data_IF_714371026032
#
_entry.id   IF_714371026032
#
_cell.length_a   1.000
_cell.length_b   1.000
_cell.length_c   1.000
_cell.angle_alpha   90.00
_cell.angle_beta   90.00
_cell.angle_gamma   90.00
#
_symmetry.space_group_name_H-M   'P 1'
#
loop_
_entity.id
_entity.type
_entity.pdbx_description
1 polymer ?
#
# COMPACT_ATOMS: atom_id res chain seq x y z
N UNK A 1 -15.82 14.86 2.05
CA UNK A 1 -16.32 15.59 0.89
C UNK A 1 -15.68 15.10 -0.19
N UNK A 2 -14.02 15.20 -0.09
CA UNK A 2 -13.40 14.80 -1.18
C UNK A 2 -13.42 13.22 -1.63
N UNK A 3 -13.85 12.17 -0.81
CA UNK A 3 -14.13 11.04 -0.90
C UNK A 3 -15.70 10.65 -1.82
N UNK A 4 -16.19 12.10 -1.81
CA UNK A 4 -17.73 11.87 -2.45
C UNK A 4 -17.13 11.81 -3.89
N UNK A 5 -16.42 12.99 -3.89
CA UNK A 5 -16.28 13.34 -5.65
C UNK A 5 -15.61 12.58 -6.14
N UNK A 6 -14.60 11.79 -5.56
CA UNK A 6 -13.67 10.70 -6.06
C UNK A 6 -14.43 9.36 -6.54
N UNK A 7 -15.43 9.11 -5.54
CA UNK A 7 -16.72 7.77 -5.80
C UNK A 7 -17.67 8.40 -7.04
N UNK A 8 -18.02 9.48 -7.06
CA UNK A 8 -18.86 10.00 -8.07
C UNK A 8 -18.12 10.20 -9.46
N UNK A 9 -16.76 9.93 -9.31
CA UNK A 9 -15.99 10.13 -10.52
C UNK A 9 -16.33 11.86 -11.03
N UNK A 10 -16.40 12.95 -10.49
CA UNK A 10 -16.24 13.93 -10.67
C UNK A 10 -15.34 14.07 -12.05
N UNK A 11 -13.56 13.65 -11.38
CA UNK A 11 -12.40 14.80 -12.08
C UNK A 11 -12.59 14.12 -13.28
N UNK A 12 -12.79 12.52 -13.55
CA UNK A 12 -13.55 11.96 -14.97
C UNK A 12 -13.93 12.95 -15.52
N UNK A 13 -15.28 12.31 -15.23
CA UNK A 13 -15.88 13.72 -15.86
C UNK A 13 -15.60 14.87 -16.31
N UNK A 14 -14.70 15.63 -15.83
CA UNK A 14 -14.06 16.96 -16.11
C UNK A 14 -13.14 17.29 -16.83
N UNK A 15 -12.50 15.57 -17.53
CA UNK A 15 -11.41 15.63 -18.34
C UNK A 15 -11.52 16.50 -19.35
N UNK A 16 -12.69 16.42 -20.27
CA UNK A 16 -12.98 17.39 -21.73
C UNK A 16 -12.92 18.49 -21.49
N UNK A 17 -13.19 19.04 -20.43
CA UNK A 17 -12.74 20.70 -19.94
C UNK A 17 -14.16 21.04 -19.10
N UNK A 18 -14.66 22.16 -18.63
CA UNK A 18 -15.45 22.70 -17.74
C UNK A 18 -16.77 22.09 -18.30
N UNK A 19 -17.66 21.63 -16.77
CA UNK A 19 -19.12 21.19 -17.15
C UNK A 19 -19.88 21.80 -16.10
N UNK A 20 -21.34 22.02 -15.96
CA UNK A 20 -22.32 22.53 -15.65
C UNK A 20 -22.55 21.62 -14.44
N UNK A 21 -22.71 22.10 -13.24
CA UNK A 21 -23.38 21.29 -12.00
C UNK A 21 -24.60 20.55 -12.34
N UNK A 22 -25.39 20.82 -13.22
CA UNK A 22 -26.27 20.37 -13.97
C UNK A 22 -26.46 19.19 -14.81
N UNK A 23 -24.98 19.24 -15.96
CA UNK A 23 -24.90 18.24 -16.16
C UNK A 23 -24.13 17.06 -15.23
N UNK A 24 -23.28 17.32 -14.21
CA UNK A 24 -22.61 16.42 -13.79
C UNK A 24 -23.49 15.73 -12.59
N UNK A 25 -24.46 16.22 -12.19
CA UNK A 25 -25.70 15.81 -11.50
C UNK A 25 -26.67 14.82 -12.37
N UNK A 26 -26.48 15.53 -13.24
CA UNK A 26 -27.37 14.25 -14.27
C UNK A 26 -26.37 12.79 -14.83
N UNK A 27 -25.03 13.06 -14.90
CA UNK A 27 -24.21 11.89 -15.20
C UNK A 27 -23.59 11.38 -13.50
N UNK A 28 -23.86 11.56 -12.28
CA UNK A 28 -23.70 10.82 -11.22
C UNK A 28 -24.98 10.90 -10.74
N UNK A 29 -26.23 10.90 -11.25
CA UNK A 29 -27.62 10.41 -11.09
C UNK A 29 -27.72 11.19 -9.42
N UNK A 30 -27.28 12.21 -9.31
CA UNK A 30 -27.39 13.07 -7.89
C UNK A 30 -28.29 14.21 -7.71
N UNK A 31 -28.87 14.69 -6.85
CA UNK A 31 -29.44 16.02 -6.66
C UNK A 31 -28.34 16.83 -7.04
N UNK A 32 -28.84 17.95 -8.17
CA UNK A 32 -28.50 19.15 -8.53
C UNK A 32 -27.56 19.96 -7.26
N UNK A 33 -28.51 20.24 -6.51
CA UNK A 33 -28.90 21.36 -5.01
C UNK A 33 -27.37 20.85 -4.73
N UNK A 34 -27.32 19.40 -4.21
CA UNK A 34 -26.52 19.25 -3.31
C UNK A 34 -25.21 19.07 -3.66
N UNK A 35 -25.07 18.23 -4.83
CA UNK A 35 -23.74 18.15 -5.68
C UNK A 35 -22.52 19.93 -5.47
N UNK A 36 -23.85 20.58 -6.01
CA UNK A 36 -23.62 21.95 -6.41
C UNK A 36 -22.69 22.88 -4.79
N UNK A 37 -23.33 22.25 -3.57
CA UNK A 37 -23.10 22.46 -2.33
C UNK A 37 -21.94 22.08 -2.06
N UNK A 38 -21.51 20.56 -2.56
CA UNK A 38 -19.99 19.66 -2.23
C UNK A 38 -19.20 20.14 -3.48
N UNK A 39 -19.22 20.06 -4.78
CA UNK A 39 -18.48 21.01 -5.57
C UNK A 39 -17.98 22.68 -5.21
N UNK A 40 -19.13 23.18 -4.50
CA UNK A 40 -18.07 24.81 -4.16
C UNK A 40 -17.20 24.92 -2.85
N UNK A 41 -18.01 23.93 -2.19
CA UNK A 41 -16.67 23.54 -0.67
C UNK A 41 -15.66 22.90 -1.77
N UNK A 42 -15.46 22.00 -1.98
CA UNK A 42 -14.12 21.60 -2.62
C UNK A 42 -13.75 22.39 -3.73
N UNK A 43 -14.15 23.53 -4.54
CA UNK A 43 -13.27 24.45 -4.82
C UNK A 43 -12.92 25.57 -4.10
N UNK A 44 -13.57 25.83 -3.27
CA UNK A 44 -12.73 26.96 -1.93
C UNK A 44 -11.72 26.28 -1.42
N UNK A 45 -11.10 24.95 -1.10
CA UNK A 45 -10.33 24.08 -0.73
C UNK A 45 -9.31 24.11 -1.50
N UNK A 46 -9.49 24.36 -3.07
CA UNK A 46 -8.86 24.24 -4.34
C UNK A 46 -8.96 22.75 -5.40
N UNK A 47 -9.69 21.88 -4.58
CA UNK A 47 -9.87 20.66 -4.92
C UNK A 47 -10.37 21.03 -6.86
N UNK A 48 -11.54 21.67 -7.25
CA UNK A 48 -11.88 22.15 -7.82
C UNK A 48 -11.40 23.24 -8.12
N UNK A 49 -11.97 24.08 -9.27
CA UNK A 49 -12.08 25.73 -9.84
C UNK A 49 -13.62 25.72 -10.04
N UNK A 50 -14.30 26.71 -9.12
CA UNK A 50 -15.50 26.83 -9.71
C UNK A 50 -15.37 28.49 -10.73
N UNK A 51 -16.68 28.13 -11.60
CA UNK A 51 -16.54 29.26 -12.66
C UNK A 51 -17.72 30.03 -13.12
N UNK A 52 -18.28 31.12 -13.76
CA UNK A 52 -19.46 31.72 -13.73
C UNK A 52 -20.37 30.17 -14.42
N UNK A 53 -21.67 30.69 -13.60
CA UNK A 53 -22.89 29.98 -14.21
C UNK A 53 -22.91 28.50 -13.82
N UNK A 54 -22.34 28.44 -12.45
CA UNK A 54 -22.00 27.06 -11.88
C UNK A 54 -21.48 26.26 -12.75
N UNK A 55 -20.57 26.29 -13.60
CA UNK A 55 -19.50 25.51 -14.28
C UNK A 55 -18.46 25.35 -13.28
N UNK A 56 -17.59 23.96 -13.26
CA UNK A 56 -16.54 23.31 -12.37
C UNK A 56 -15.49 22.86 -13.46
N UNK A 57 -14.66 22.80 -13.25
CA UNK A 57 -13.30 22.42 -13.89
C UNK A 57 -12.34 21.95 -13.15
N UNK A 58 -11.14 21.22 -13.82
CA UNK A 58 -10.04 20.41 -13.08
C UNK A 58 -9.30 21.49 -12.83
N UNK A 59 -8.30 21.11 -11.53
CA UNK A 59 -7.40 21.53 -11.07
C UNK A 59 -6.13 20.86 -11.10
N UNK A 60 -5.04 21.20 -11.01
CA UNK A 60 -3.60 20.27 -10.69
C UNK A 60 -4.14 19.27 -9.65
N UNK A 61 -4.78 19.54 -8.21
CA UNK A 61 -4.74 18.70 -7.16
C UNK A 61 -5.97 17.85 -7.51
N UNK A 62 -6.95 18.24 -8.57
CA UNK A 62 -7.63 17.03 -9.04
C UNK A 62 -7.80 16.09 -10.08
N UNK A 63 -6.23 16.73 -10.58
CA UNK A 63 -6.02 15.53 -11.62
C UNK A 63 -5.27 14.22 -10.48
N UNK A 64 -5.06 14.36 -9.55
CA UNK A 64 -5.11 13.00 -8.85
C UNK A 64 -6.14 12.38 -8.10
N UNK A 65 -7.46 12.82 -8.25
CA UNK A 65 -8.65 11.95 -8.44
C UNK A 65 -9.05 11.03 -10.04
N UNK A 66 -8.43 11.28 -10.78
CA UNK A 66 -8.84 10.76 -12.24
C UNK A 66 -8.37 9.54 -11.89
N UNK A 67 -9.10 8.65 -12.58
CA UNK A 67 -8.88 7.01 -12.73
C UNK A 67 -7.85 6.24 -13.28
N UNK A 68 -7.51 6.57 -14.58
CA UNK A 68 -6.78 6.58 -15.43
C UNK A 68 -5.45 7.22 -15.25
N UNK A 69 -5.06 7.41 -14.21
CA UNK A 69 -3.54 8.62 -14.35
C UNK A 69 -2.63 7.83 -13.62
N UNK A 70 -1.51 7.67 -13.93
CA UNK A 70 -0.13 6.70 -12.83
C UNK A 70 0.12 7.08 -11.73
N UNK A 71 -0.48 8.92 -11.24
CA UNK A 71 -0.46 9.21 -10.17
C UNK A 71 -1.79 9.23 -9.25
N UNK A 72 -2.22 8.00 -9.86
CA UNK A 72 -3.90 8.81 -9.03
C UNK A 72 -3.76 7.92 -7.95
N UNK A 73 -4.65 8.68 -6.98
CA UNK A 73 -5.05 8.31 -5.44
C UNK A 73 -6.89 8.24 -5.40
N UNK A 74 -7.69 8.63 -6.21
CA UNK A 74 -8.69 7.93 -6.26
C UNK A 74 -9.12 6.91 -5.97
N UNK A 75 -8.75 5.88 -5.88
CA UNK A 75 -8.79 4.75 -4.50
C UNK A 75 -8.54 4.40 -3.45
N UNK A 76 -7.39 5.13 -2.92
CA UNK A 76 -7.14 5.32 -1.81
C UNK A 76 -7.74 6.26 -1.29
N UNK A 77 -8.51 7.42 -1.83
CA UNK A 77 -9.29 8.30 -1.58
C UNK A 77 -10.63 8.02 -0.83
N UNK A 78 -11.33 6.52 -2.16
CA UNK A 78 -12.23 6.27 -1.70
C UNK A 78 -12.41 5.00 -0.31
N UNK A 79 -10.78 4.39 -0.60
CA UNK A 79 -10.44 3.33 0.47
C UNK A 79 -10.73 4.16 2.19
N UNK A 80 -9.88 5.34 2.12
CA UNK A 80 -9.86 6.04 3.15
C UNK A 80 -11.36 6.92 3.73
N UNK A 81 -12.49 6.70 2.79
CA UNK A 81 -14.22 7.28 2.89
C UNK A 81 -14.86 6.00 3.05
N UNK A 82 -14.71 5.01 3.07
CA UNK A 82 -15.21 4.07 3.36
C UNK A 82 -15.03 2.91 4.64
N UNK A 83 -13.52 2.00 4.23
CA UNK A 83 -13.13 1.43 5.20
C UNK A 83 -12.77 1.86 6.32
N UNK A 84 -12.04 2.97 6.09
CA UNK A 84 -10.79 3.70 7.71
C UNK A 84 -12.17 4.73 8.03
N UNK A 85 -12.69 5.54 7.48
CA UNK A 85 -13.89 6.64 8.46
C UNK A 85 -14.42 6.17 9.70
N UNK A 86 -14.80 5.01 9.71
CA UNK A 86 -15.83 4.33 11.02
C UNK A 86 -14.30 3.86 12.27
N UNK A 87 -13.46 3.36 11.66
CA UNK A 87 -12.43 3.06 12.75
C UNK A 87 -11.43 4.09 13.20
N UNK A 88 -11.29 5.35 12.43
CA UNK A 88 -10.59 6.24 12.93
C UNK A 88 -11.91 7.23 13.88
N UNK A 89 -12.99 7.05 13.55
CA UNK A 89 -13.83 7.73 14.12
C UNK A 89 -14.11 7.16 15.85
N UNK A 90 -13.54 5.91 15.69
CA UNK A 90 -13.52 5.09 16.94
C UNK A 90 -12.00 5.01 17.76
N UNK A 91 -10.94 5.76 17.22
CA UNK A 91 -10.02 5.48 17.88
C UNK A 91 -9.30 5.49 19.35
N UNK A 92 -10.38 5.99 20.01
CA UNK A 92 -10.41 6.26 21.96
C UNK A 92 -10.25 5.05 21.62
N UNK A 93 -11.04 3.95 21.76
CA UNK A 93 -11.42 2.61 21.34
C UNK A 93 -9.80 1.72 22.10
N UNK A 94 -9.14 2.48 20.74
CA UNK A 94 -7.53 1.32 20.54
C UNK A 94 -6.91 2.21 21.87
N UNK A 95 -6.79 3.94 21.84
CA UNK A 95 -6.05 4.37 23.02
C UNK A 95 -6.21 3.86 24.25
N UNK A 96 -7.26 3.13 24.66
CA UNK A 96 -8.19 2.69 25.96
C UNK A 96 -7.72 1.71 26.20
N UNK A 97 -7.72 0.58 25.35
CA UNK A 97 -7.57 -0.81 25.34
C UNK A 97 -6.42 -1.29 24.37
N UNK A 98 -5.76 -1.05 23.64
CA UNK A 98 -4.58 -1.71 23.07
C UNK A 98 -5.25 -2.28 21.54
N UNK A 99 -6.72 -2.60 22.04
CA UNK A 99 -7.10 -3.49 20.48
C UNK A 99 -7.60 -2.63 19.02
N UNK A 100 -7.49 -3.18 18.08
CA UNK A 100 -7.86 -2.08 17.08
C UNK A 100 -9.60 -1.20 16.73
N UNK A 101 -8.99 -0.30 16.55
CA UNK A 101 -10.81 0.08 16.38
C UNK A 101 -11.31 -0.19 14.96
N UNK A 102 -10.51 -0.82 13.89
CA UNK A 102 -11.05 -1.87 13.23
C UNK A 102 -12.00 -2.70 13.57
N UNK A 103 -11.13 -3.42 14.16
CA UNK A 103 -11.63 -4.82 15.00
C UNK A 103 -13.25 -4.63 15.50
N UNK A 104 -13.03 -3.50 16.33
CA UNK A 104 -14.31 -3.21 17.12
C UNK A 104 -15.36 -2.80 16.33
N UNK A 105 -15.03 -1.91 15.56
CA UNK A 105 -16.24 -1.63 14.72
C UNK A 105 -16.69 -2.93 13.91
N UNK A 106 -15.51 -3.38 12.93
CA UNK A 106 -16.29 -4.60 11.92
C UNK A 106 -16.64 -5.98 12.23
N UNK A 107 -16.11 -6.24 13.62
CA UNK A 107 -15.91 -7.46 14.62
C UNK A 107 -15.03 -8.35 14.03
N UNK A 108 -13.94 -8.35 12.91
CA UNK A 108 -12.79 -9.09 12.50
C UNK A 108 -11.66 -7.90 11.91
N UNK A 109 -10.86 -9.27 12.01
CA UNK A 109 -9.47 -8.27 11.41
C UNK A 109 -9.55 -7.80 9.75
N UNK A 110 -8.34 -6.96 9.28
CA UNK A 110 -9.03 -6.34 8.33
C UNK A 110 -8.83 -7.01 7.00
N UNK A 111 -7.81 -8.49 7.08
CA UNK A 111 -7.65 -8.50 5.89
C UNK A 111 -8.62 -10.00 6.25
N UNK A 112 -9.39 -10.11 6.77
CA UNK A 112 -10.57 -11.49 7.00
C UNK A 112 -11.85 -10.62 6.84
N UNK A 113 -12.04 -9.53 6.85
CA UNK A 113 -12.62 -8.66 6.15
C UNK A 113 -12.41 -8.30 4.61
N UNK A 114 -11.80 -7.93 4.19
CA UNK A 114 -11.53 -7.97 2.65
C UNK A 114 -11.61 -9.35 2.04
N UNK A 115 -11.71 -10.11 2.82
CA UNK A 115 -11.81 -11.87 2.42
C UNK A 115 -13.12 -11.79 2.22
N UNK A 116 -13.92 -11.20 2.91
CA UNK A 116 -15.56 -11.63 3.35
C UNK A 116 -16.30 -10.19 1.99
N UNK A 117 -15.49 -9.31 1.78
CA UNK A 117 -15.87 -7.86 1.08
C UNK A 117 -15.15 -8.02 -0.56
N UNK A 118 -15.54 -8.61 -1.59
CA UNK A 118 -14.63 -8.64 -2.70
C UNK A 118 -14.61 -7.14 -3.35
N UNK A 119 -15.70 -6.46 -3.22
CA UNK A 119 -15.62 -5.11 -4.03
C UNK A 119 -14.83 -4.06 -2.99
N UNK A 120 -14.61 -4.12 -1.97
CA UNK A 120 -13.63 -2.98 -0.91
C UNK A 120 -12.59 -3.63 -1.11
N UNK A 121 -12.17 -5.07 -1.11
CA UNK A 121 -10.83 -5.82 -1.40
C UNK A 121 -10.08 -5.40 -2.86
N UNK A 122 -10.73 -5.51 -3.65
CA UNK A 122 -10.46 -4.99 -5.35
C UNK A 122 -10.04 -3.18 -5.15
N UNK A 123 -11.11 -2.01 -4.44
CA UNK A 123 -10.62 -0.49 -3.99
C UNK A 123 -9.07 -0.59 -3.43
N UNK A 124 -9.13 -1.79 -2.05
CA UNK A 124 -8.13 -1.56 -0.94
C UNK A 124 -6.86 -1.89 -2.04
N UNK A 125 -6.43 -3.14 -2.81
CA UNK A 125 -5.91 -3.47 -3.49
C UNK A 125 -5.19 -2.69 -4.62
N UNK A 126 -6.29 -1.89 -5.22
CA UNK A 126 -6.09 -0.78 -6.45
C UNK A 126 -5.23 0.50 -5.82
N UNK A 127 -6.11 0.55 -4.38
CA UNK A 127 -5.24 1.52 -4.01
C UNK A 127 -3.69 1.27 -3.21
N UNK A 128 -3.34 0.59 -2.57
CA UNK A 128 -2.00 -0.24 -2.40
C UNK A 128 -0.99 -0.23 -3.87
N UNK A 129 -1.74 -0.57 -4.83
CA UNK A 129 -0.80 -0.58 -6.16
C UNK A 129 -0.77 0.92 -6.77
N UNK A 130 -1.32 2.25 -6.67
CA UNK A 130 -1.76 3.96 -7.07
C UNK A 130 -0.68 3.87 -5.63
N UNK A 131 -0.32 3.90 -4.55
CA UNK A 131 0.23 4.41 -3.82
C UNK A 131 1.67 3.79 -3.44
N UNK A 132 1.67 2.46 -3.58
CA UNK A 132 3.40 1.82 -3.99
C UNK A 132 4.00 2.34 -5.28
N UNK A 133 3.56 3.36 -6.12
CA UNK A 133 4.44 3.24 -7.88
C UNK A 133 4.98 4.07 -7.15
N UNK A 134 5.18 5.66 -6.82
CA UNK A 134 6.45 5.68 -6.46
C UNK A 134 7.49 5.67 -5.59
N UNK A 135 6.69 4.83 -4.47
CA UNK A 135 8.06 4.08 -3.54
C UNK A 135 8.55 2.99 -4.40
N UNK A 136 7.72 2.48 -4.98
CA UNK A 136 8.45 1.47 -6.24
C UNK A 136 9.63 1.97 -6.86
N UNK A 137 9.69 2.74 -7.71
CA UNK A 137 10.40 3.85 -8.29
C UNK A 137 11.85 3.95 -7.55
N UNK A 138 11.09 4.90 -6.26
CA UNK A 138 12.40 5.08 -5.63
C UNK A 138 13.36 4.09 -4.95
N UNK A 139 12.78 2.65 -4.63
CA UNK A 139 13.55 1.87 -3.96
C UNK A 139 14.13 0.90 -5.43
N UNK A 140 13.20 1.03 -6.32
CA UNK A 140 14.78 0.49 -7.87
C UNK A 140 15.96 1.51 -8.07
N UNK A 141 16.11 2.41 -7.99
CA UNK A 141 16.44 3.29 -8.02
C UNK A 141 17.99 3.42 -6.94
N UNK A 142 17.69 3.19 -5.35
CA UNK A 142 18.49 2.65 -4.53
C UNK A 142 19.02 1.41 -4.25
N UNK A 143 17.97 0.44 -4.69
CA UNK A 143 18.99 -0.72 -4.43
C UNK A 143 19.26 -1.65 -5.73
N UNK A 144 20.29 -2.26 -6.21
CA UNK A 144 20.45 -3.12 -7.22
C UNK A 144 20.02 -4.49 -6.96
N UNK A 145 19.14 -4.61 -7.42
CA UNK A 145 18.41 -6.43 -7.34
C UNK A 145 19.38 -6.91 -8.72
N UNK A 146 20.29 -6.05 -9.71
CA UNK A 146 20.73 -7.18 -10.51
C UNK A 146 21.32 -8.74 -10.12
N UNK A 147 22.11 -8.18 -9.04
CA UNK A 147 23.00 -8.97 -8.32
C UNK A 147 22.29 -10.71 -7.76
N UNK A 148 20.82 -10.67 -7.82
CA UNK A 148 20.37 -12.13 -7.15
C UNK A 148 19.96 -12.64 -8.74
N UNK A 149 20.27 -14.28 -8.46
CA UNK A 149 18.91 -14.85 -9.73
C UNK A 149 17.51 -15.25 -9.35
N UNK A 150 17.70 -15.28 -8.13
CA UNK A 150 16.36 -15.61 -8.18
C UNK A 150 15.47 -14.80 -6.87
N UNK A 151 14.37 -14.33 -6.62
CA UNK A 151 13.85 -12.95 -6.36
C UNK A 151 12.32 -13.79 -5.43
N UNK A 152 12.85 -13.73 -3.98
CA UNK A 152 10.90 -14.17 -3.48
C UNK A 152 10.54 -13.07 -2.84
N UNK A 153 9.34 -12.50 -3.82
CA UNK A 153 8.55 -11.40 -2.99
C UNK A 153 7.63 -11.98 -2.24
N UNK A 154 7.51 -11.72 -0.84
CA UNK A 154 6.51 -12.18 0.12
C UNK A 154 5.38 -11.35 0.46
N UNK A 155 4.15 -11.45 0.47
CA UNK A 155 2.97 -10.46 0.41
C UNK A 155 3.15 -9.71 -0.96
N UNK A 156 3.65 -10.35 -1.60
CA UNK A 156 4.27 -9.08 -2.79
C UNK A 156 2.34 -8.90 -3.68
N UNK A 157 1.34 -9.15 -3.17
CA UNK A 157 0.25 -8.93 -3.93
C UNK A 157 -0.19 -9.16 -5.31
N UNK A 158 -0.45 -8.38 -6.26
CA UNK A 158 -0.81 -8.36 -7.53
C UNK A 158 0.77 -8.37 -8.43
N UNK A 159 1.46 -8.38 -7.38
CA UNK A 159 3.26 -8.19 -8.38
C UNK A 159 3.55 -7.11 -8.91
N UNK A 160 3.01 -5.77 -8.79
CA UNK A 160 3.54 -4.69 -9.65
C UNK A 160 4.90 -4.60 -9.27
N UNK A 161 5.58 -4.71 -7.45
CA UNK A 161 6.75 -4.56 -7.58
C UNK A 161 7.68 -5.59 -7.86
N UNK A 162 7.27 -6.65 -7.80
CA UNK A 162 8.13 -7.40 -8.78
C UNK A 162 8.49 -7.14 -10.18
N UNK A 163 6.89 -7.20 -10.77
CA UNK A 163 7.41 -6.69 -12.02
C UNK A 163 8.18 -5.63 -12.65
N UNK A 164 8.26 -4.96 -11.73
CA UNK A 164 9.16 -3.40 -11.54
C UNK A 164 10.52 -4.08 -11.94
N UNK A 165 10.94 -4.58 -10.67
CA UNK A 165 12.16 -5.24 -10.55
C UNK A 165 12.71 -6.17 -11.66
N UNK A 166 11.77 -7.10 -11.83
CA UNK A 166 11.95 -8.09 -13.27
C UNK A 166 12.55 -7.04 -14.68
N UNK A 167 11.47 -5.93 -14.94
CA UNK A 167 11.97 -4.89 -16.08
C UNK A 167 13.15 -4.43 -16.51
N UNK A 168 13.41 -4.03 -14.69
CA UNK A 168 14.65 -3.30 -14.25
C UNK A 168 15.87 -4.15 -15.00
N UNK A 169 15.62 -5.46 -14.67
CA UNK A 169 16.90 -6.51 -14.71
C UNK A 169 16.23 -7.70 -15.57
N UNK A 170 17.31 -8.09 -16.10
CA UNK A 170 16.88 -9.06 -16.97
C UNK A 170 17.06 -10.28 -16.68
N UNK A 171 18.17 -10.46 -15.97
CA UNK A 171 18.46 -11.98 -15.18
C UNK A 171 18.18 -12.28 -14.20
N UNK A 172 17.36 -11.85 -13.42
CA UNK A 172 16.37 -12.28 -12.02
C UNK A 172 15.34 -13.11 -12.56
N UNK A 173 15.05 -14.25 -11.65
CA UNK A 173 13.46 -14.62 -12.10
C UNK A 173 12.99 -14.08 -10.36
N UNK A 174 11.73 -14.16 -10.20
CA UNK A 174 11.20 -13.83 -9.47
C UNK A 174 10.01 -15.12 -9.18
N UNK A 175 9.94 -15.35 -7.52
CA UNK A 175 8.61 -16.03 -6.88
C UNK A 175 7.86 -15.03 -6.60
N UNK A 176 6.48 -14.75 -6.68
CA UNK A 176 5.50 -13.60 -5.90
C UNK A 176 4.51 -15.07 -5.17
N UNK A 177 5.06 -14.57 -4.11
CA UNK A 177 4.28 -15.18 -2.82
C UNK A 177 3.03 -14.83 -1.97
N UNK A 178 1.71 -15.10 -2.08
CA UNK A 178 0.70 -13.91 -1.52
C UNK A 178 -0.27 -15.14 -1.01
N UNK A 179 -1.32 -14.74 -0.18
CA UNK A 179 -2.57 -15.85 -0.04
C UNK A 179 -3.36 -15.25 -0.92
N UNK A 180 -4.31 -16.56 -1.76
CA UNK A 180 -5.04 -16.75 -2.87
C UNK A 180 -5.81 -15.55 -3.29
N UNK A 181 -6.18 -14.60 -2.48
CA UNK A 181 -6.67 -13.34 -2.62
C UNK A 181 -6.15 -12.23 -3.05
N UNK A 182 -4.21 -11.84 -2.15
CA UNK A 182 -3.59 -11.12 -2.84
C UNK A 182 -3.11 -11.58 -4.20
N UNK A 183 -2.97 -12.29 -4.51
CA UNK A 183 -2.55 -12.93 -5.89
C UNK A 183 -3.41 -12.64 -7.28
N UNK A 184 -4.76 -12.58 -7.21
CA UNK A 184 -6.12 -12.46 -7.50
C UNK A 184 -5.90 -11.45 -8.57
N UNK A 185 -5.66 -11.80 -9.92
CA UNK A 185 -5.38 -10.81 -11.23
C UNK A 185 -3.93 -10.70 -11.63
N UNK A 186 -2.95 -11.36 -10.46
CA UNK A 186 -1.22 -11.62 -10.58
C UNK A 186 -1.26 -12.16 -11.71
N UNK A 187 -1.61 -13.56 -12.38
CA UNK A 187 -1.17 -13.26 -13.40
C UNK A 187 -1.63 -12.72 -15.05
N UNK A 188 -3.16 -12.42 -14.66
CA UNK A 188 -2.99 -11.29 -16.14
C UNK A 188 -2.42 -9.91 -15.72
N UNK A 189 -1.95 -9.46 -15.02
CA UNK A 189 -1.04 -8.73 -14.65
C UNK A 189 0.81 -8.81 -15.13
N UNK A 190 1.42 -10.36 -14.84
CA UNK A 190 1.99 -10.46 -15.73
C UNK A 190 2.67 -11.02 -17.04
N UNK A 191 1.23 -11.83 -17.56
CA UNK A 191 0.77 -11.97 -18.58
C UNK A 191 1.23 -10.46 -19.29
N UNK A 192 -0.08 -9.53 -19.48
CA UNK A 192 0.45 -8.23 -19.83
C UNK A 192 1.38 -7.44 -20.06
N UNK A 193 2.27 -7.92 -18.43
CA UNK A 193 3.99 -7.08 -18.91
C UNK A 193 4.95 -8.12 -19.35
N UNK A 194 4.59 -9.07 -20.30
CA UNK A 194 5.65 -10.10 -20.65
C UNK A 194 6.45 -10.93 -19.55
N UNK A 195 5.88 -11.16 -18.10
CA UNK A 195 6.97 -11.46 -17.45
C UNK A 195 6.73 -12.70 -16.42
N UNK A 196 5.70 -13.63 -17.44
CA UNK A 196 5.19 -15.02 -16.95
C UNK A 196 6.25 -16.01 -16.83
N UNK A 197 6.96 -15.93 -18.32
CA UNK A 197 8.31 -17.26 -18.46
C UNK A 197 9.42 -16.68 -17.18
N UNK A 198 9.32 -15.63 -16.37
CA UNK A 198 10.43 -15.29 -15.67
C UNK A 198 9.84 -14.98 -13.81
N UNK A 199 8.65 -15.19 -14.10
CA UNK A 199 7.98 -14.71 -12.48
C UNK A 199 6.86 -16.21 -12.62
N UNK A 200 7.24 -17.36 -11.18
CA UNK A 200 6.34 -18.06 -10.70
C UNK A 200 5.46 -17.02 -9.77
N UNK A 201 3.71 -18.08 -9.95
CA UNK A 201 3.23 -17.32 -8.82
C UNK A 201 2.72 -18.40 -7.53
N UNK A 202 3.10 -18.56 -6.57
CA UNK A 202 2.91 -19.41 -5.46
C UNK A 202 1.31 -18.89 -4.35
N UNK A 203 0.40 -19.56 -4.36
CA UNK A 203 -0.25 -19.21 -3.12
C UNK A 203 0.60 -19.88 -1.97
N UNK A 204 0.31 -18.77 -0.69
CA UNK A 204 0.17 -19.86 0.19
C UNK A 204 0.31 -18.46 2.04
N UNK A 205 0.45 -18.88 2.89
CA UNK A 205 0.40 -18.04 4.27
C UNK A 205 2.25 -18.28 4.52
N UNK A 206 2.79 -16.74 4.56
CA UNK A 206 3.53 -17.08 5.27
C UNK A 206 4.01 -17.10 6.77
N UNK A 207 3.07 -17.25 7.28
CA UNK A 207 2.93 -17.50 8.84
C UNK A 207 3.45 -19.07 8.89
N UNK A 208 2.28 -19.42 7.99
CA UNK A 208 2.88 -21.42 8.29
C UNK A 208 4.23 -21.47 7.26
N UNK A 209 4.86 -21.11 6.37
CA UNK A 209 5.63 -21.93 5.04
C UNK A 209 5.86 -20.59 4.15
N UNK A 210 7.22 -20.59 3.71
CA UNK A 210 7.42 -19.63 2.81
C UNK A 210 8.33 -20.41 1.53
N UNK A 211 7.80 -20.00 0.41
CA UNK A 211 8.82 -21.11 -0.56
C UNK A 211 10.10 -20.74 -0.65
N UNK A 212 10.58 -21.80 -0.47
CA UNK A 212 12.30 -21.92 -0.37
C UNK A 212 12.80 -21.79 -1.87
N UNK A 213 14.33 -21.38 -1.83
CA UNK A 213 15.18 -21.56 -2.89
C UNK A 213 15.41 -20.50 -3.78
N UNK A 214 15.20 -18.85 -3.10
CA UNK A 214 15.07 -17.65 -3.34
C UNK A 214 16.46 -17.43 -2.65
N UNK A 215 17.29 -16.22 -3.15
CA UNK A 215 18.94 -15.83 -3.17
C UNK A 215 18.40 -14.69 -2.70
N UNK A 216 17.24 -13.99 -2.51
CA UNK A 216 16.89 -12.36 -1.60
C UNK A 216 15.04 -12.89 -1.37
N UNK A 217 15.08 -12.33 -0.45
CA UNK A 217 13.75 -12.51 0.04
C UNK A 217 13.45 -10.79 0.35
N UNK A 218 12.02 -10.52 -0.29
CA UNK A 218 11.50 -9.35 -0.07
C UNK A 218 10.16 -9.35 1.04
N UNK A 219 10.12 -8.28 2.23
CA UNK A 219 8.69 -8.02 2.34
C UNK A 219 8.34 -6.53 2.23
N UNK A 220 7.79 -6.18 1.42
CA UNK A 220 7.39 -4.54 1.08
C UNK A 220 6.37 -4.35 2.21
N UNK A 221 6.34 -3.81 2.91
CA UNK A 221 5.13 -3.12 3.95
C UNK A 221 4.58 -4.44 4.46
N UNK A 222 5.03 -5.25 5.05
CA UNK A 222 4.55 -6.41 5.70
C UNK A 222 4.76 -6.02 7.12
N UNK A 223 6.06 -5.70 7.39
CA UNK A 223 6.08 -5.85 8.96
C UNK A 223 5.31 -5.03 9.91
N UNK A 224 4.98 -4.24 9.44
CA UNK A 224 4.34 -2.85 10.06
C UNK A 224 2.56 -3.18 10.35
N UNK A 225 1.81 -4.32 9.53
CA UNK A 225 0.89 -4.21 9.66
C UNK A 225 0.75 -5.95 11.07
N UNK A 226 1.74 -6.13 11.79
CA UNK A 226 2.08 -7.02 12.64
C UNK A 226 2.70 -6.51 13.71
N UNK A 227 2.34 -7.69 15.15
CA UNK A 227 2.73 -7.19 16.30
C UNK A 227 4.45 -7.89 16.17
N UNK A 228 5.27 -7.64 17.16
CA UNK A 228 6.89 -8.30 16.95
C UNK A 228 6.82 -9.60 17.05
N UNK A 229 5.74 -10.05 17.95
CA UNK A 229 5.78 -11.95 18.02
C UNK A 229 5.79 -12.57 16.46
N UNK A 230 4.38 -11.89 15.80
CA UNK A 230 4.14 -12.05 14.54
C UNK A 230 4.81 -11.76 13.68
N UNK A 231 5.76 -11.01 13.75
CA UNK A 231 6.83 -10.71 13.20
C UNK A 231 8.05 -11.81 12.90
N UNK A 232 8.52 -12.21 14.09
CA UNK A 232 9.52 -12.88 14.81
C UNK A 232 9.08 -14.28 14.11
N UNK A 233 7.78 -14.88 14.07
CA UNK A 233 7.13 -16.21 13.33
C UNK A 233 7.17 -15.76 11.74
N UNK A 234 7.45 -15.24 10.86
CA UNK A 234 7.10 -14.45 9.64
C UNK A 234 8.92 -14.64 9.12
N UNK A 235 9.65 -13.83 10.35
CA UNK A 235 11.01 -14.21 9.95
C UNK A 235 12.00 -15.34 10.37
N UNK A 236 11.38 -16.04 11.21
CA UNK A 236 11.56 -17.95 11.20
C UNK A 236 11.16 -18.85 10.71
N UNK A 237 9.96 -18.33 9.57
CA UNK A 237 9.41 -18.86 8.21
C UNK A 237 10.45 -18.48 7.09
N UNK A 238 10.87 -17.16 7.37
CA UNK A 238 11.82 -16.68 6.30
C UNK A 238 13.37 -17.63 6.36
N UNK A 239 13.96 -17.33 7.59
CA UNK A 239 15.46 -17.84 7.60
C UNK A 239 15.30 -19.70 7.27
N UNK A 240 14.17 -19.95 8.06
CA UNK A 240 14.09 -21.59 7.37
C UNK A 240 14.26 -21.61 6.27
N UNK A 241 13.69 -21.12 4.88
CA UNK A 241 13.53 -20.86 3.35
C UNK A 241 14.84 -20.54 2.49
N UNK A 242 15.48 -19.61 3.13
CA UNK A 242 16.41 -18.90 2.78
C UNK A 242 17.81 -19.64 2.64
N UNK A 243 18.51 -19.41 1.26
CA UNK A 243 20.14 -20.06 1.90
C UNK A 243 20.90 -19.51 2.45
N UNK A 244 22.15 -20.10 3.08
CA UNK A 244 22.73 -19.38 3.95
C UNK A 244 23.68 -18.37 3.36
N UNK A 245 23.66 -17.86 2.12
CA UNK A 245 23.99 -16.55 1.78
C UNK A 245 22.99 -15.61 0.93
N UNK A 246 21.35 -15.66 1.82
CA UNK A 246 20.64 -15.16 1.21
C UNK A 246 20.56 -13.88 1.74
N UNK A 247 19.90 -13.09 1.28
CA UNK A 247 19.60 -11.64 1.56
C UNK A 247 18.16 -11.61 2.14
N UNK A 248 17.02 -10.41 3.13
CA UNK A 248 16.36 -10.35 3.93
C UNK A 248 16.47 -9.37 3.53
N UNK A 249 15.45 -8.76 2.91
CA UNK A 249 15.13 -7.19 2.33
C UNK A 249 13.82 -6.64 2.76
N UNK A 250 13.94 -5.97 3.83
CA UNK A 250 12.35 -5.48 4.64
C UNK A 250 12.51 -3.83 3.73
N UNK A 251 11.21 -3.49 3.16
CA UNK A 251 11.14 -2.02 2.77
C UNK A 251 10.08 -1.66 2.83
N UNK A 252 10.12 -0.52 4.38
CA UNK A 252 9.19 -0.15 5.12
C UNK A 252 9.23 1.43 5.65
N UNK A 253 8.00 2.27 6.25
CA UNK A 253 8.50 3.50 6.40
C UNK A 253 9.03 3.36 7.60
N UNK A 254 10.34 3.82 8.17
CA UNK A 254 10.51 3.78 9.43
C UNK A 254 10.51 5.20 10.42
N UNK A 255 10.19 4.75 11.73
CA UNK A 255 9.60 5.80 12.69
C UNK A 255 10.94 6.64 12.75
N UNK A 256 11.75 7.36 11.95
CA UNK A 256 12.87 8.21 12.87
C UNK A 256 12.86 9.74 13.20
N UNK A 257 11.83 9.98 13.27
CA UNK A 257 11.37 11.39 13.31
C UNK A 257 12.19 12.10 14.59
N UNK A 258 12.66 13.37 14.69
CA UNK A 258 12.78 14.08 16.26
C UNK A 258 11.62 14.15 16.89
N UNK A 259 11.33 14.67 18.16
CA UNK A 259 10.40 13.83 19.26
C UNK A 259 9.11 15.12 18.58
N UNK A 260 9.21 15.74 18.46
CA UNK A 260 8.72 17.31 17.65
C UNK A 260 8.11 17.74 16.41
N UNK A 261 9.11 17.25 15.65
CA UNK A 261 9.04 17.19 13.68
C UNK A 261 8.14 16.57 13.39
N UNK A 262 6.81 17.52 13.01
CA UNK A 262 6.17 17.04 12.09
C UNK A 262 6.46 15.72 11.26
N UNK A 263 5.77 14.70 10.68
CA UNK A 263 6.46 13.26 10.46
C UNK A 263 5.15 12.24 9.49
N UNK A 264 5.16 12.32 8.50
CA UNK A 264 4.47 11.30 7.87
C UNK A 264 3.99 9.52 8.87
N UNK A 265 5.59 9.33 9.16
CA UNK A 265 5.73 7.89 9.29
C UNK A 265 5.15 7.81 11.23
N UNK A 266 4.65 9.34 11.91
CA UNK A 266 4.05 8.99 12.89
C UNK A 266 2.67 8.81 12.69
N UNK A 267 1.90 9.61 11.55
CA UNK A 267 0.37 9.51 11.50
C UNK A 267 0.32 8.14 11.09
N UNK A 268 1.31 7.62 10.07
CA UNK A 268 1.54 6.38 9.42
C UNK A 268 0.70 5.05 10.70
N UNK A 269 2.32 5.31 11.26
CA UNK A 269 2.42 4.28 12.74
C UNK A 269 0.37 5.04 13.52
N UNK A 270 0.61 5.89 13.79
CA UNK A 270 -1.33 5.49 14.34
C UNK A 270 -2.30 5.22 13.10
N UNK A 271 -1.98 5.00 12.02
CA UNK A 271 -3.31 4.60 11.21
C UNK A 271 -3.03 2.68 11.65
N UNK A 272 -1.70 2.52 11.23
CA UNK A 272 -1.66 1.09 12.21
C UNK A 272 -2.38 0.17 13.27
N UNK A 273 -2.15 1.13 14.01
CA UNK A 273 -3.32 1.30 15.29
C UNK A 273 -4.72 0.65 15.50
N UNK A 274 -4.92 1.87 14.51
CA UNK A 274 -6.50 1.58 14.11
C UNK A 274 -7.11 0.72 13.21
N UNK A 275 -6.05 0.55 12.43
CA UNK A 275 -6.20 -0.88 11.12
C UNK A 275 -5.94 -1.88 11.26
N UNK A 276 -4.87 -1.95 11.35
CA UNK A 276 -4.04 -3.61 11.96
C UNK A 276 -3.75 -4.00 13.12
N UNK A 277 -3.70 -3.41 14.11
CA UNK A 277 -2.49 -3.31 15.63
C UNK A 277 -1.24 -3.60 15.42
N UNK A 278 -0.57 -3.53 13.86
CA UNK A 278 0.79 -2.91 13.70
C UNK A 278 1.61 -1.70 14.49
N UNK A 279 2.66 -1.61 14.04
CA UNK A 279 3.11 -0.37 14.45
C UNK A 279 4.28 -0.48 13.21
N UNK A 280 4.82 0.83 13.18
CA UNK A 280 6.04 1.36 12.86
C UNK A 280 6.86 0.94 13.88
N UNK A 281 8.47 0.95 12.67
CA UNK A 281 9.48 0.27 13.86
C UNK A 281 11.06 1.38 13.27
N UNK A 282 11.31 1.48 14.77
CA UNK A 282 13.00 2.33 14.57
C UNK A 282 13.54 1.18 14.42
N UNK A 283 15.04 1.91 13.63
CA UNK A 283 16.54 0.64 13.34
C UNK A 283 16.84 -0.20 14.51
N UNK A 284 16.76 0.37 15.52
CA UNK A 284 17.01 -0.47 17.11
C UNK A 284 15.94 -1.93 17.28
N UNK A 285 14.48 -1.68 16.90
CA UNK A 285 13.59 -2.42 17.25
C UNK A 285 14.18 -3.43 16.08
N UNK A 286 13.95 -2.77 14.47
CA UNK A 286 14.49 -3.82 13.64
C UNK A 286 15.48 -4.83 13.86
N UNK A 287 16.72 -4.29 14.51
CA UNK A 287 17.77 -4.76 14.98
C UNK A 287 17.91 -5.66 16.04
N UNK A 288 16.47 -5.52 16.80
CA UNK A 288 16.51 -7.02 17.84
C UNK A 288 15.33 -7.98 17.30
N UNK A 289 14.40 -7.47 16.65
CA UNK A 289 13.58 -8.56 15.57
C UNK A 289 15.06 -9.73 15.07
N UNK A 290 15.98 -9.01 13.75
CA UNK A 290 16.66 -9.66 13.20
C UNK A 290 17.21 -10.37 14.11
N UNK A 291 17.98 -10.23 15.14
CA UNK A 291 18.89 -10.67 16.20
C UNK A 291 17.94 -11.88 16.78
N UNK A 292 17.08 -11.61 17.31
CA UNK A 292 15.63 -12.67 18.15
C UNK A 292 15.60 -13.91 16.96
N UNK A 293 15.89 -13.58 15.28
CA UNK A 293 15.45 -14.83 15.05
C UNK A 293 16.34 -15.20 13.45
N UNK A 294 17.78 -14.88 13.83
CA UNK A 294 19.44 -15.22 13.33
C UNK A 294 19.23 -14.88 12.18
N UNK A 295 19.13 -13.51 12.04
CA UNK A 295 19.67 -12.47 11.22
C UNK A 295 20.41 -11.32 11.65
N UNK A 296 21.19 -11.02 11.20
CA UNK A 296 22.08 -9.53 11.34
C UNK A 296 21.76 -8.77 10.05
N UNK A 297 21.75 -7.50 10.80
CA UNK A 297 21.16 -6.15 10.36
C UNK A 297 22.52 -5.52 9.31
N UNK A 298 22.49 -5.57 8.01
CA UNK A 298 23.63 -5.36 7.50
C UNK A 298 24.01 -3.46 7.20
N UNK A 299 22.57 -2.87 6.93
CA UNK A 299 22.48 -1.89 5.83
C UNK A 299 20.76 -1.18 6.59
N UNK A 300 20.92 0.14 5.98
CA UNK A 300 19.72 0.31 6.13
C UNK A 300 19.56 2.21 4.92
N UNK A 301 19.52 1.43 4.16
CA UNK A 301 19.12 2.53 2.92
C UNK A 301 18.13 3.72 2.73
N UNK A 302 18.23 4.62 3.04
CA UNK A 302 17.42 5.34 2.36
C UNK A 302 17.04 5.99 1.31
N UNK A 303 15.61 5.70 0.44
CA UNK A 303 15.02 6.17 -0.07
C UNK A 303 14.92 7.39 -0.98
N UNK A 304 14.27 7.95 -2.03
CA UNK A 304 13.35 8.97 -2.51
C UNK A 304 12.59 9.62 -1.73
N UNK A 305 11.22 8.33 -1.10
CA UNK A 305 10.39 8.57 -0.61
C UNK A 305 9.97 7.99 0.84
N UNK A 306 9.46 7.81 1.12
CA UNK A 306 9.36 7.91 3.01
C UNK A 306 9.29 6.26 3.11
N UNK A 307 9.76 5.08 2.49
CA UNK A 307 10.30 4.14 3.12
C UNK A 307 12.08 3.89 2.87
N UNK A 308 12.57 2.95 3.76
CA UNK A 308 13.71 2.57 3.71
C UNK A 308 13.77 1.29 3.45
N UNK A 309 15.02 0.93 2.44
CA UNK A 309 15.15 -0.55 2.20
C UNK A 309 16.48 -1.18 4.16
N UNK A 310 15.60 -2.34 4.41
CA UNK A 310 16.29 -2.60 5.34
C UNK A 310 16.82 -3.84 5.30
N UNK A 311 18.49 -3.97 4.55
CA UNK A 311 18.83 -5.85 4.68
C UNK A 311 19.47 -6.20 6.02
N UNK A 312 19.28 -7.52 5.61
CA UNK A 312 19.90 -8.47 6.66
C UNK A 312 20.70 -9.22 5.90
N UNK A 313 21.26 -10.01 6.56
CA UNK A 313 22.05 -11.88 6.31
C UNK A 313 21.80 -12.81 7.67
N UNK A 314 21.07 -14.02 7.16
CA UNK A 314 20.95 -14.88 7.77
C UNK A 314 22.72 -15.22 8.43
N UNK A 315 22.85 -15.65 9.46
CA UNK A 315 24.15 -15.96 10.74
C UNK A 315 23.52 -17.54 11.47
#
# INVERSE_FOLDING_TARGET
AIYVSAKLGIADLLMDGPKSCDLLAKSTKTSQRELFRLLRFLASIGIFAELEDAFFELTPLAAYLQSETPSSLRSLVIYYGEETYQPWGSILHSIKTGETAFNHVHKCGVFQYFAQHPESAAVFNQAMTEYAAEETIAVINAYDFSKFDKIVDVGGGQGSFMATILKANDEPKGILFDLPQGVRGAKEYLETAYLMERCEIIEGDFFESIPSGGDAYIFKNIFVNWTDGRCIDILKNCHHAMAENGKLIIIEVIVISPKNAPSFSKLFDLHMLVMTGGRGRTEAEFQALFAATGFNLTNIISTESPVSIIEGVRI
#
